data_IF_292520895206
#
_entry.id   IF_292520895206
#
_cell.length_a   1.000
_cell.length_b   1.000
_cell.length_c   1.000
_cell.angle_alpha   90.00
_cell.angle_beta   90.00
_cell.angle_gamma   90.00
#
_symmetry.space_group_name_H-M   'P 1'
#
loop_
_entity.id
_entity.type
_entity.pdbx_description
1 polymer ?
#
# COMPACT_ATOMS: atom_id res chain seq x y z
N UNK A 1 -14.40 30.46 -0.71
CA UNK A 1 -14.75 29.78 0.02
C UNK A 1 -15.49 29.59 0.99
N UNK A 2 -16.14 29.51 1.38
CA UNK A 2 -16.78 29.50 3.03
C UNK A 2 -16.32 28.56 4.38
N UNK A 3 -15.82 29.12 4.90
CA UNK A 3 -15.29 28.25 6.03
C UNK A 3 -15.73 26.54 6.51
N UNK A 4 -16.91 26.52 6.71
CA UNK A 4 -17.51 25.61 7.00
C UNK A 4 -17.45 24.63 5.50
N UNK A 5 -17.82 24.90 4.51
CA UNK A 5 -17.40 24.21 3.14
C UNK A 5 -16.14 23.56 3.31
N UNK A 6 -14.96 24.17 3.24
CA UNK A 6 -13.82 24.27 3.59
C UNK A 6 -13.40 23.09 4.54
N UNK A 7 -14.04 23.08 5.70
CA UNK A 7 -13.51 21.99 6.71
C UNK A 7 -14.45 20.44 6.10
N UNK A 8 -15.69 20.61 5.80
CA UNK A 8 -16.10 19.52 5.03
C UNK A 8 -15.49 18.86 4.24
N UNK A 9 -14.78 19.44 3.57
CA UNK A 9 -14.22 19.51 1.70
C UNK A 9 -12.52 18.11 2.74
N UNK A 10 -12.17 18.98 3.58
CA UNK A 10 -11.18 18.46 4.58
C UNK A 10 -10.91 16.86 4.49
N UNK A 11 -12.39 16.96 5.60
CA UNK A 11 -12.72 16.15 6.86
C UNK A 11 -13.04 14.75 5.78
N UNK A 12 -13.77 14.85 4.11
CA UNK A 12 -14.26 14.03 3.60
C UNK A 12 -12.73 13.52 2.64
N UNK A 13 -12.00 14.53 2.36
CA UNK A 13 -10.65 14.25 1.52
C UNK A 13 -9.51 13.77 2.70
N UNK A 14 -9.79 13.48 3.56
CA UNK A 14 -8.75 13.43 4.88
C UNK A 14 -7.47 12.45 4.15
N UNK A 15 -8.15 11.39 3.78
CA UNK A 15 -7.04 10.23 3.10
C UNK A 15 -5.94 10.68 2.21
N UNK A 16 -6.51 11.54 1.08
CA UNK A 16 -5.63 12.27 0.08
C UNK A 16 -4.78 13.37 0.85
N UNK A 17 -5.17 13.87 1.88
CA UNK A 17 -4.13 14.95 1.85
C UNK A 17 -3.59 14.00 2.36
N UNK A 18 -3.33 13.61 3.74
CA UNK A 18 -2.49 12.54 4.36
C UNK A 18 -1.84 12.04 3.29
N UNK A 19 -2.14 11.54 2.53
CA UNK A 19 -1.34 10.67 1.07
C UNK A 19 -0.31 11.87 0.51
N UNK A 20 -0.96 13.06 0.33
CA UNK A 20 -0.05 14.04 -0.22
C UNK A 20 0.98 14.68 1.18
N UNK A 21 0.73 14.83 2.20
CA UNK A 21 1.63 14.91 3.59
C UNK A 21 2.55 14.20 3.23
N UNK A 22 2.41 12.86 2.82
CA UNK A 22 3.24 11.77 3.31
C UNK A 22 4.91 11.97 2.15
N UNK A 23 3.86 11.79 0.92
CA UNK A 23 4.81 11.76 -0.05
C UNK A 23 5.84 12.92 -0.15
N UNK A 24 5.65 14.58 0.41
CA UNK A 24 5.97 15.84 0.86
C UNK A 24 7.50 15.58 1.59
N UNK A 25 6.79 14.63 2.69
CA UNK A 25 8.05 14.54 3.84
C UNK A 25 8.73 13.29 3.20
N UNK A 26 8.24 12.46 2.64
CA UNK A 26 9.25 11.47 2.32
C UNK A 26 9.95 11.86 0.80
N UNK A 27 9.68 12.96 0.07
CA UNK A 27 10.61 13.96 -1.02
C UNK A 27 11.80 14.85 -0.36
N UNK A 28 11.58 15.23 0.58
CA UNK A 28 12.08 15.65 1.57
C UNK A 28 13.42 15.10 2.10
N UNK A 29 12.89 14.15 3.22
CA UNK A 29 13.60 13.08 3.68
C UNK A 29 14.71 12.31 2.77
N UNK A 30 14.14 11.57 1.80
CA UNK A 30 14.82 10.54 0.95
C UNK A 30 15.24 11.22 -0.52
N UNK A 31 16.24 11.61 -0.97
CA UNK A 31 16.81 11.74 -2.62
C UNK A 31 16.16 10.84 -3.49
N UNK A 32 15.85 9.67 -2.86
CA UNK A 32 15.41 8.29 -4.05
C UNK A 32 13.79 8.61 -4.23
N UNK A 33 13.14 9.28 -3.15
CA UNK A 33 11.54 8.58 -3.47
C UNK A 33 11.41 9.21 -4.29
N UNK A 34 11.51 9.79 -5.24
CA UNK A 34 10.56 10.27 -6.65
C UNK A 34 11.41 9.67 -7.63
N UNK A 35 12.54 9.01 -7.69
CA UNK A 35 13.21 8.06 -8.96
C UNK A 35 12.04 7.38 -9.33
N UNK A 36 11.98 7.20 -10.99
CA UNK A 36 11.22 6.35 -11.44
C UNK A 36 11.78 4.88 -10.91
N UNK A 37 13.06 4.65 -10.56
CA UNK A 37 13.46 2.96 -10.40
C UNK A 37 12.06 2.81 -8.46
N UNK A 38 12.29 3.92 -7.87
CA UNK A 38 11.52 3.87 -6.75
C UNK A 38 10.07 3.66 -6.86
N UNK A 39 9.81 4.35 -7.81
CA UNK A 39 7.85 4.53 -8.16
C UNK A 39 7.93 2.86 -8.74
N UNK A 40 8.67 2.51 -9.75
CA UNK A 40 8.46 1.40 -10.47
C UNK A 40 8.54 0.33 -9.28
N UNK A 41 9.55 0.12 -8.43
CA UNK A 41 9.33 -0.42 -7.48
C UNK A 41 8.12 -0.36 -6.53
N UNK A 42 7.66 0.34 -5.86
CA UNK A 42 6.25 0.38 -5.13
C UNK A 42 5.01 -0.38 -5.93
N UNK A 43 5.08 0.45 -7.10
CA UNK A 43 3.89 -0.14 -8.56
C UNK A 43 3.91 -1.69 -8.49
N UNK A 44 5.28 -2.28 -8.70
CA UNK A 44 5.58 -3.63 -8.50
C UNK A 44 4.80 -4.92 -7.34
N UNK A 45 5.62 -3.76 -6.60
CA UNK A 45 5.35 -5.03 -5.10
C UNK A 45 3.67 -4.79 -4.97
N UNK A 46 3.05 -3.72 -5.16
CA UNK A 46 1.47 -3.38 -4.75
C UNK A 46 0.86 -4.31 -6.26
N UNK A 47 1.20 -4.20 -7.11
CA UNK A 47 0.42 -5.10 -8.38
C UNK A 47 0.75 -6.65 -7.85
N UNK A 48 1.83 -7.49 -6.77
CA UNK A 48 1.42 -8.29 -6.99
C UNK A 48 0.74 -8.42 -5.94
N UNK A 49 0.73 -7.89 -4.77
CA UNK A 49 -0.49 -7.67 -3.55
C UNK A 49 -2.23 -8.01 -4.23
N UNK A 50 -2.35 -6.84 -5.58
CA UNK A 50 -3.44 -6.93 -5.98
C UNK A 50 -4.21 -8.30 -6.88
N UNK A 51 -3.07 -8.53 -7.36
CA UNK A 51 -2.90 -10.17 -8.26
C UNK A 51 -3.47 -11.52 -7.33
N UNK A 52 -2.95 -11.25 -6.03
CA UNK A 52 -2.80 -12.15 -5.21
C UNK A 52 -4.60 -12.16 -4.44
N UNK A 53 -4.78 -10.78 -4.11
CA UNK A 53 -6.56 -10.28 -3.78
C UNK A 53 -7.64 -11.13 -4.76
N UNK A 54 -7.35 -10.90 -5.99
CA UNK A 54 -8.17 -11.16 -6.82
C UNK A 54 -8.14 -12.75 -6.80
N UNK A 55 -7.42 -13.63 -6.67
CA UNK A 55 -7.25 -15.04 -6.09
C UNK A 55 -7.80 -15.62 -4.97
N UNK A 56 -7.65 -14.66 -3.88
CA UNK A 56 -7.92 -14.51 -2.59
C UNK A 56 -9.39 -14.72 -2.43
N UNK A 57 -10.13 -13.24 -3.33
CA UNK A 57 -11.64 -13.18 -3.58
C UNK A 57 -12.49 -14.40 -4.06
N UNK A 58 -11.88 -15.28 -5.01
CA UNK A 58 -12.68 -16.04 -5.71
C UNK A 58 -12.56 -18.03 -4.46
N UNK A 59 -11.47 -17.90 -3.64
CA UNK A 59 -11.48 -18.59 -2.92
C UNK A 59 -12.47 -18.21 -1.56
N UNK A 60 -12.96 -17.16 -1.14
CA UNK A 60 -13.96 -16.43 -0.13
C UNK A 60 -15.05 -17.28 -0.43
N UNK A 61 -15.34 -16.57 -1.85
CA UNK A 61 -16.91 -17.14 -2.74
C UNK A 61 -16.92 -18.33 -2.65
N UNK A 62 -16.22 -18.96 -3.10
CA UNK A 62 -16.43 -20.64 -3.07
C UNK A 62 -16.79 -21.30 -1.50
N UNK A 63 -17.15 -20.38 -0.60
CA UNK A 63 -17.55 -20.89 1.11
C UNK A 63 -15.68 -21.93 1.19
N UNK A 64 -14.82 -22.13 0.71
CA UNK A 64 -13.95 -22.59 1.56
C UNK A 64 -13.26 -21.12 1.93
N UNK A 65 -12.58 -21.12 3.16
CA UNK A 65 -11.63 -20.06 3.46
C UNK A 65 -10.40 -20.22 3.44
N UNK A 66 -9.64 -20.64 2.38
CA UNK A 66 -8.54 -20.84 2.09
C UNK A 66 -7.64 -19.63 1.92
N UNK A 67 -7.35 -19.50 2.92
CA UNK A 67 -6.07 -18.52 3.75
C UNK A 67 -4.93 -19.00 3.52
N UNK A 68 -4.54 -19.86 2.88
CA UNK A 68 -3.28 -20.31 2.61
C UNK A 68 -2.38 -19.62 1.81
N UNK A 69 -2.62 -18.61 1.15
CA UNK A 69 -2.01 -17.80 0.33
C UNK A 69 -1.89 -16.57 1.30
N UNK A 70 -2.41 -16.00 2.10
CA UNK A 70 -1.71 -14.92 2.72
C UNK A 70 -0.95 -15.60 3.81
N UNK A 71 -0.99 -16.83 4.70
CA UNK A 71 -0.24 -17.05 5.39
C UNK A 71 1.06 -17.33 4.62
N UNK A 72 1.30 -18.01 3.74
CA UNK A 72 2.59 -18.36 3.06
C UNK A 72 3.45 -16.59 2.44
N UNK A 73 2.53 -15.97 2.14
CA UNK A 73 3.05 -14.14 2.15
C UNK A 73 3.83 -13.71 3.17
N UNK A 74 2.93 -14.08 4.26
CA UNK A 74 3.19 -13.61 5.22
C UNK A 74 4.48 -13.96 6.07
N UNK A 75 4.67 -15.42 5.63
CA UNK A 75 5.92 -16.38 6.04
C UNK A 75 7.17 -16.00 5.07
N UNK A 76 7.34 -15.50 3.88
CA UNK A 76 8.20 -15.67 3.07
C UNK A 76 8.43 -13.53 3.15
N UNK A 77 7.38 -13.08 3.66
CA UNK A 77 7.88 -11.66 3.93
C UNK A 77 8.59 -11.29 4.72
N UNK A 78 8.05 -12.29 6.32
CA UNK A 78 9.09 -11.99 7.65
C UNK A 78 10.52 -12.84 7.25
N UNK A 79 11.04 -13.71 6.45
CA UNK A 79 12.05 -14.33 5.68
C UNK A 79 12.71 -12.87 5.09
N UNK A 80 12.46 -12.82 4.36
CA UNK A 80 12.61 -11.57 3.27
C UNK A 80 13.52 -10.42 3.60
N UNK A 81 12.14 -10.03 4.43
CA UNK A 81 12.76 -8.91 5.81
C UNK A 81 13.86 -9.23 6.42
N UNK A 82 13.71 -10.30 7.00
CA UNK A 82 14.82 -10.91 8.21
C UNK A 82 16.54 -10.68 7.91
N UNK A 83 16.53 -11.28 6.38
CA UNK A 83 17.49 -11.68 5.59
C UNK A 83 18.32 -10.56 5.25
N UNK A 84 16.96 -8.55 4.92
CA UNK A 84 17.18 -7.80 4.30
C UNK A 84 18.10 -6.51 5.43
N UNK A 85 17.85 -7.36 6.77
CA UNK A 85 18.35 -6.85 7.95
C UNK A 85 19.64 -7.02 7.94
N UNK A 86 19.87 -8.18 7.45
CA UNK A 86 21.56 -9.04 7.45
C UNK A 86 22.18 -8.12 6.58
#
# INVERSE_FOLDING_TARGET
MNSKNMKKMIGQNSIWLVLLAMCAVLTISTRTFLTAQNFMNILTTESIIGIIAVGVMWCILSKGIDLSPGSVVALTSCISASLAQQ
#
